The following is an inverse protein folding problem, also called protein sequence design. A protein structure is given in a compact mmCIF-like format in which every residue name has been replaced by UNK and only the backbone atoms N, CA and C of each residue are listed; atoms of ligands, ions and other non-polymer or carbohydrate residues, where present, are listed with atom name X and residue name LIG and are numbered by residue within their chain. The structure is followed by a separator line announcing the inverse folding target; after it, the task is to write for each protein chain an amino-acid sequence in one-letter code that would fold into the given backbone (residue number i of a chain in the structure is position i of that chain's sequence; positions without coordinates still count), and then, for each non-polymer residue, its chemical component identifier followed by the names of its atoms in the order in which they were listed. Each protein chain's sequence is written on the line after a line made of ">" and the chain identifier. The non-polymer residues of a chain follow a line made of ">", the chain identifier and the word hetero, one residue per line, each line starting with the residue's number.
data_IF_725937081099
#
_entry.id   IF_725937081099
#
_cell.length_a   1.000
_cell.length_b   1.000
_cell.length_c   1.000
_cell.angle_alpha   90.00
_cell.angle_beta   90.00
_cell.angle_gamma   90.00
#
_symmetry.space_group_name_H-M   'P 1'
#
loop_
_entity.id
_entity.type
_entity.pdbx_description
1 polymer ?
#
# COMPACT_ATOMS: atom_id res chain seq x y z
N UNK A 1 14.90 14.09 18.32
CA UNK A 1 15.87 15.32 17.72
C UNK A 1 14.70 16.16 17.22
N UNK A 2 15.19 17.63 16.99
CA UNK A 2 14.14 18.40 16.14
C UNK A 2 14.17 18.22 14.69
N UNK A 3 15.35 17.06 14.14
CA UNK A 3 15.67 17.27 12.75
C UNK A 3 14.66 16.01 12.26
N UNK A 4 13.87 15.04 13.63
CA UNK A 4 12.83 14.03 13.07
C UNK A 4 11.50 14.46 13.33
N UNK A 5 11.45 15.53 13.32
CA UNK A 5 10.32 16.17 13.55
C UNK A 5 9.48 16.60 12.30
N UNK A 6 7.86 16.71 11.96
CA UNK A 6 7.56 17.27 10.80
C UNK A 6 8.52 18.29 10.07
N UNK A 7 8.27 18.98 11.20
CA UNK A 7 9.11 20.42 10.90
C UNK A 7 10.17 20.56 10.42
N UNK A 8 11.20 19.82 10.94
CA UNK A 8 12.77 19.65 10.74
C UNK A 8 12.84 19.02 9.69
N UNK A 9 12.24 18.03 9.23
CA UNK A 9 12.33 17.40 7.88
C UNK A 9 11.65 17.90 6.84
N UNK A 10 10.89 18.91 7.00
CA UNK A 10 10.27 20.32 5.95
C UNK A 10 11.43 21.11 5.69
N UNK A 11 11.88 21.61 6.93
CA UNK A 11 13.07 22.33 6.97
C UNK A 11 14.48 21.86 6.12
N UNK A 12 14.73 20.62 6.30
CA UNK A 12 15.48 19.91 5.68
C UNK A 12 15.60 19.81 4.29
N UNK A 13 14.15 19.81 3.66
CA UNK A 13 13.85 19.38 2.28
C UNK A 13 13.86 21.00 1.32
N UNK A 14 14.17 22.35 2.03
CA UNK A 14 13.91 23.36 1.80
C UNK A 14 12.74 24.58 1.85
N UNK A 15 11.83 24.25 2.70
CA UNK A 15 10.99 24.80 3.01
C UNK A 15 11.16 25.72 4.47
N UNK A 16 12.05 26.71 4.49
CA UNK A 16 12.45 27.55 5.33
C UNK A 16 11.50 28.56 5.90
N UNK A 17 10.70 28.80 4.97
CA UNK A 17 9.21 29.84 4.86
C UNK A 17 8.12 29.51 5.54
N UNK A 18 7.78 28.43 5.89
CA UNK A 18 6.30 28.08 5.79
C UNK A 18 6.42 26.73 7.19
N UNK A 19 7.18 26.79 7.70
CA UNK A 19 7.54 26.29 8.91
C UNK A 19 8.52 26.33 10.09
N UNK A 20 7.98 25.85 11.44
CA UNK A 20 8.28 26.68 12.81
C UNK A 20 10.07 25.60 12.63
N UNK A 21 11.00 26.84 12.97
CA UNK A 21 12.47 26.19 13.14
C UNK A 21 12.57 26.15 14.87
N UNK A 22 13.96 25.98 15.23
CA UNK A 22 14.38 25.66 16.85
C UNK A 22 14.10 27.57 16.90
N UNK A 23 14.12 28.23 16.82
CA UNK A 23 14.05 29.43 17.07
C UNK A 23 12.94 30.20 17.41
N UNK A 24 12.03 29.44 16.80
CA UNK A 24 10.57 29.67 16.48
C UNK A 24 9.52 29.44 17.79
N UNK A 25 10.03 28.45 18.65
CA UNK A 25 9.97 27.61 19.20
C UNK A 25 10.86 28.01 21.28
N UNK A 26 12.39 28.13 20.76
CA UNK A 26 12.84 28.18 22.13
C UNK A 26 13.82 29.59 21.98
N UNK A 27 12.70 30.72 21.02
CA UNK A 27 13.10 31.86 21.15
C UNK A 27 14.75 32.42 21.44
N UNK A 28 15.68 32.53 20.22
CA UNK A 28 16.67 32.49 19.62
C UNK A 28 17.34 33.49 20.31
N UNK A 29 17.24 34.85 20.72
CA UNK A 29 17.76 35.91 21.88
C UNK A 29 17.64 34.96 23.02
N UNK A 30 18.12 34.77 24.39
CA UNK A 30 17.16 34.33 25.78
C UNK A 30 16.40 33.39 25.40
N UNK A 31 17.22 32.19 25.45
CA UNK A 31 16.48 30.79 25.31
C UNK A 31 16.25 30.47 26.96
N UNK A 32 14.82 30.45 27.64
CA UNK A 32 14.61 30.06 28.95
C UNK A 32 14.69 28.41 29.08
N UNK A 33 14.85 28.31 30.38
CA UNK A 33 14.16 26.84 30.70
C UNK A 33 12.99 26.87 30.67
N UNK A 34 12.83 25.30 30.50
CA UNK A 34 10.99 25.34 30.11
C UNK A 34 10.36 25.59 31.65
N UNK A 35 10.93 24.97 32.55
CA UNK A 35 10.65 25.97 33.55
C UNK A 35 10.79 27.09 34.34
N UNK A 36 10.76 27.93 33.67
CA UNK A 36 10.79 29.58 33.66
C UNK A 36 9.67 30.03 33.50
N UNK A 37 8.85 30.51 34.07
CA UNK A 37 7.04 30.85 33.15
C UNK A 37 7.18 31.71 32.29
N UNK A 38 8.33 32.30 32.47
CA UNK A 38 8.59 33.41 30.62
C UNK A 38 9.03 32.43 29.45
N UNK A 39 9.63 31.39 29.90
CA UNK A 39 9.90 30.27 29.01
C UNK A 39 8.55 30.27 27.62
N UNK A 40 8.70 30.42 26.37
CA UNK A 40 7.96 29.63 25.10
C UNK A 40 7.67 28.34 25.80
N UNK A 41 8.55 27.81 26.13
CA UNK A 41 8.22 25.97 26.29
C UNK A 41 7.71 25.80 27.67
N UNK A 42 7.18 26.86 28.76
CA UNK A 42 6.36 26.70 29.86
C UNK A 42 5.05 25.84 29.16
N UNK A 43 4.74 25.08 30.46
CA UNK A 43 3.82 24.09 30.07
C UNK A 43 2.10 24.76 30.16
N UNK A 44 1.80 26.22 31.04
CA UNK A 44 1.06 27.33 30.82
C UNK A 44 1.20 28.11 29.63
N UNK A 45 2.42 28.43 29.20
CA UNK A 45 2.71 28.65 27.74
C UNK A 45 2.46 28.21 26.08
N UNK A 46 3.09 27.10 26.26
CA UNK A 46 2.64 25.89 25.42
C UNK A 46 1.45 26.43 23.99
N UNK A 47 0.39 26.51 24.85
CA UNK A 47 -0.71 26.81 24.36
C UNK A 47 -0.81 27.87 22.97
N UNK A 48 0.08 28.97 23.81
CA UNK A 48 -0.40 29.99 23.21
C UNK A 48 0.84 30.18 22.24
N UNK A 49 2.26 29.82 22.01
CA UNK A 49 3.28 29.17 21.41
C UNK A 49 3.14 28.11 20.35
N UNK A 50 1.67 27.60 20.20
CA UNK A 50 1.87 27.24 18.95
C UNK A 50 0.46 27.54 18.44
N UNK A 51 0.05 28.41 18.94
CA UNK A 51 -1.45 28.49 18.50
C UNK A 51 -1.09 30.38 17.27
N UNK A 52 0.02 30.37 17.63
CA UNK A 52 0.73 31.64 16.82
C UNK A 52 1.37 31.26 15.21
N UNK A 53 1.47 29.69 15.18
CA UNK A 53 1.19 28.88 13.71
C UNK A 53 -0.43 28.02 13.48
N UNK A 54 -0.94 27.60 14.45
CA UNK A 54 -1.73 27.08 14.55
C UNK A 54 -2.80 27.37 15.28
N UNK A 55 -3.31 28.48 14.34
CA UNK A 55 -4.70 29.65 15.19
C UNK A 55 -6.20 28.64 15.61
N UNK A 56 -6.12 27.68 15.28
CA UNK A 56 -7.77 26.99 14.92
C UNK A 56 -7.35 25.44 15.84
N UNK A 57 -6.26 25.56 16.80
CA UNK A 57 -5.62 24.95 17.44
C UNK A 57 -6.46 24.58 19.12
N UNK A 58 -6.91 23.32 19.70
CA UNK A 58 -7.44 23.27 20.54
C UNK A 58 -6.36 22.84 22.06
N UNK A 59 -6.78 23.10 22.77
CA UNK A 59 -5.58 22.79 24.34
C UNK A 59 -5.41 21.86 24.59
N UNK A 60 -6.14 20.65 24.09
CA UNK A 60 -5.76 19.01 24.60
C UNK A 60 -4.17 18.97 23.88
N UNK A 61 -4.71 20.00 21.98
CA UNK A 61 -2.75 19.68 21.40
C UNK A 61 -1.83 19.88 22.15
N UNK A 62 -1.93 20.47 23.40
CA UNK A 62 -0.59 20.93 24.14
C UNK A 62 0.14 19.41 24.38
N UNK A 63 -0.41 18.29 24.65
CA UNK A 63 -0.03 17.06 24.98
C UNK A 63 1.07 16.40 24.29
N UNK A 64 0.62 17.13 22.75
CA UNK A 64 1.04 16.89 21.77
C UNK A 64 3.00 17.05 22.03
N UNK A 65 3.66 16.05 21.82
CA UNK A 65 5.09 15.89 21.86
C UNK A 65 5.91 16.36 20.90
N UNK A 66 6.52 17.54 21.07
CA UNK A 66 7.51 18.16 19.58
C UNK A 66 8.46 17.11 19.45
N UNK A 67 9.77 16.53 20.77
CA UNK A 67 10.37 15.98 20.27
C UNK A 67 10.60 14.86 21.47
N UNK A 68 9.84 13.83 21.09
CA UNK A 68 10.04 12.46 21.73
C UNK A 68 11.35 11.55 22.28
N UNK A 69 11.26 11.93 23.48
CA UNK A 69 13.41 11.14 24.31
C UNK A 69 14.18 12.47 24.29
N UNK A 70 13.40 14.06 24.10
CA UNK A 70 14.61 15.06 24.39
C UNK A 70 14.15 15.25 26.01
N UNK A 71 13.50 15.15 26.66
CA UNK A 71 13.24 15.35 28.12
C UNK A 71 13.58 14.43 28.55
N UNK A 72 15.00 14.19 29.36
CA UNK A 72 15.45 12.59 30.18
C UNK A 72 14.06 12.86 31.46
N UNK A 73 13.89 11.42 31.38
CA UNK A 73 13.04 10.98 32.54
C UNK A 73 11.68 11.16 32.34
N UNK A 74 11.22 11.63 31.15
CA UNK A 74 9.71 10.80 30.84
C UNK A 74 9.41 10.21 30.02
N UNK A 75 8.37 9.47 30.58
CA UNK A 75 7.96 7.88 29.91
C UNK A 75 6.69 8.12 29.00
N UNK A 76 7.63 7.25 27.85
CA UNK A 76 6.66 7.54 26.29
C UNK A 76 5.89 6.00 26.30
N UNK A 77 5.65 6.05 27.10
CA UNK A 77 4.55 4.31 27.04
C UNK A 77 4.22 4.09 25.94
N UNK A 78 2.87 4.89 25.12
CA UNK A 78 1.95 4.76 24.47
C UNK A 78 2.32 4.78 23.50
N UNK A 79 3.42 5.57 23.04
CA UNK A 79 4.48 5.92 22.12
C UNK A 79 4.99 4.62 21.69
N UNK A 80 5.87 4.15 22.46
CA UNK A 80 7.15 3.78 22.24
C UNK A 80 6.07 1.82 21.99
N UNK A 81 4.89 1.55 22.37
CA UNK A 81 3.73 0.67 22.42
C UNK A 81 3.67 0.70 20.70
N UNK A 82 2.99 1.74 20.65
CA UNK A 82 2.37 1.92 18.91
C UNK A 82 3.73 1.52 18.34
N UNK A 83 4.89 2.38 18.37
CA UNK A 83 6.14 1.79 17.48
C UNK A 83 6.20 0.29 17.70
N UNK A 84 6.37 -0.59 18.71
CA UNK A 84 6.73 -1.98 18.93
C UNK A 84 5.72 -2.88 18.11
N UNK A 85 4.57 -2.18 17.89
CA UNK A 85 3.58 -2.72 17.61
C UNK A 85 3.27 -2.83 16.29
N UNK A 86 3.82 -1.17 15.56
CA UNK A 86 4.12 -1.30 13.90
C UNK A 86 5.63 -2.15 13.65
N UNK A 87 6.19 -1.86 14.24
CA UNK A 87 7.46 -2.72 13.80
C UNK A 87 7.35 -4.59 13.85
N UNK A 88 6.51 -5.22 14.93
CA UNK A 88 6.15 -6.26 15.37
C UNK A 88 5.28 -6.46 13.59
N UNK A 89 4.58 -5.91 13.61
CA UNK A 89 3.20 -5.97 12.47
C UNK A 89 4.33 -5.74 11.09
N UNK A 90 5.09 -4.99 10.85
CA UNK A 90 6.33 -4.97 9.60
C UNK A 90 6.93 -6.13 9.41
N UNK A 91 7.48 -6.99 10.49
CA UNK A 91 8.22 -7.71 10.57
C UNK A 91 7.60 -9.18 10.39
N UNK A 92 6.51 -8.89 10.87
CA UNK A 92 5.56 -10.54 10.45
C UNK A 92 5.24 -10.42 9.14
N UNK A 93 4.58 -9.99 8.71
CA UNK A 93 3.93 -9.44 7.48
C UNK A 93 4.94 -10.07 6.31
N UNK A 94 6.29 -9.25 6.77
CA UNK A 94 7.53 -9.37 5.25
C UNK A 94 8.09 -10.71 5.53
N UNK A 95 8.26 -11.06 7.07
CA UNK A 95 8.60 -12.39 6.79
C UNK A 95 8.21 -13.09 6.64
N UNK A 96 7.00 -13.13 6.41
CA UNK A 96 5.55 -14.71 5.87
C UNK A 96 5.90 -14.21 4.78
N UNK A 97 5.60 -12.85 4.26
CA UNK A 97 5.42 -13.07 2.39
C UNK A 97 6.77 -13.36 1.50
N UNK A 98 7.83 -12.72 2.19
CA UNK A 98 8.96 -12.80 1.68
C UNK A 98 9.18 -14.11 1.47
N UNK A 99 8.95 -14.76 2.76
CA UNK A 99 10.01 -16.31 2.74
C UNK A 99 8.86 -17.18 1.55
N UNK A 100 7.22 -16.72 1.77
CA UNK A 100 6.63 -17.35 0.97
C UNK A 100 7.10 -17.15 -0.58
N UNK A 101 7.24 -15.71 -1.02
CA UNK A 101 7.64 -15.61 -2.11
C UNK A 101 8.97 -16.07 -2.89
N UNK A 102 9.79 -16.36 -2.18
CA UNK A 102 11.46 -16.75 -1.85
C UNK A 102 10.72 -18.34 -2.23
N UNK A 103 10.39 -19.05 -1.58
CA UNK A 103 9.99 -20.21 -1.40
C UNK A 103 9.00 -20.97 -3.18
N UNK A 104 8.47 -19.91 -3.49
CA UNK A 104 7.75 -19.52 -4.95
C UNK A 104 8.03 -19.77 -5.58
N UNK A 105 9.04 -18.49 -5.92
CA UNK A 105 10.18 -18.75 -7.03
C UNK A 105 11.08 -19.70 -6.83
N UNK A 106 11.63 -20.12 -5.96
CA UNK A 106 12.88 -21.09 -6.32
C UNK A 106 11.75 -22.44 -6.64
N UNK A 107 10.58 -23.31 -6.31
CA UNK A 107 9.83 -24.40 -6.01
C UNK A 107 9.51 -24.43 -8.01
N UNK A 108 9.08 -22.92 -8.37
CA UNK A 108 8.65 -22.29 -9.85
C UNK A 108 9.50 -22.65 -10.94
N UNK A 109 10.77 -22.40 -10.29
CA UNK A 109 12.05 -22.50 -11.36
C UNK A 109 12.53 -23.75 -11.64
N UNK A 110 12.55 -24.15 -9.95
CA UNK A 110 12.71 -25.83 -10.34
C UNK A 110 11.93 -26.42 -10.65
N UNK A 111 10.43 -26.24 -10.46
CA UNK A 111 9.62 -27.19 -12.06
C UNK A 111 10.00 -26.68 -13.71
N UNK A 112 10.17 -25.80 -13.41
CA UNK A 112 10.13 -25.34 -15.04
C UNK A 112 11.46 -25.90 -15.37
N UNK A 113 12.70 -25.81 -14.94
CA UNK A 113 13.90 -26.63 -15.12
C UNK A 113 13.82 -27.91 -15.40
N UNK A 114 12.56 -28.81 -14.94
CA UNK A 114 12.60 -29.88 -14.98
C UNK A 114 11.59 -30.38 -16.01
N UNK A 115 10.64 -29.30 -16.54
CA UNK A 115 9.75 -29.76 -17.66
C UNK A 115 11.10 -29.54 -18.83
N UNK A 116 11.66 -28.46 -18.53
CA UNK A 116 12.54 -28.37 -19.89
C UNK A 116 13.50 -29.19 -19.79
N UNK A 117 13.71 -30.05 -19.07
CA UNK A 117 15.44 -31.37 -18.95
C UNK A 117 13.97 -32.53 -19.32
N UNK A 118 12.82 -32.63 -19.19
CA UNK A 118 12.27 -33.67 -19.96
C UNK A 118 11.35 -33.44 -21.19
N UNK A 119 12.00 -32.18 -21.82
CA UNK A 119 11.22 -31.64 -23.17
C UNK A 119 9.87 -31.00 -23.48
N UNK A 120 9.12 -30.88 -22.51
CA UNK A 120 8.25 -30.26 -22.89
C UNK A 120 7.94 -29.17 -22.41
N UNK A 121 8.58 -28.38 -22.96
CA UNK A 121 8.80 -26.77 -22.79
C UNK A 121 9.94 -26.71 -24.29
N UNK A 122 8.67 -26.30 -25.40
CA UNK A 122 9.23 -25.57 -26.98
C UNK A 122 9.60 -23.71 -26.56
N UNK A 123 10.62 -23.19 -26.63
CA UNK A 123 11.33 -21.83 -26.37
C UNK A 123 10.44 -21.38 -27.77
N UNK A 124 9.04 -21.23 -27.55
CA UNK A 124 8.35 -20.15 -28.50
C UNK A 124 8.38 -18.57 -28.58
N UNK A 125 9.68 -18.53 -29.23
CA UNK A 125 9.98 -16.47 -29.38
C UNK A 125 8.74 -15.75 -30.25
N UNK A 126 8.14 -16.62 -30.86
CA UNK A 126 6.99 -15.63 -31.72
C UNK A 126 5.86 -15.19 -30.63
N UNK A 127 5.60 -13.93 -30.37
CA UNK A 127 4.62 -13.36 -29.95
C UNK A 127 3.30 -14.55 -30.36
N UNK A 128 2.61 -15.37 -29.87
CA UNK A 128 1.20 -15.77 -30.03
C UNK A 128 -0.04 -14.56 -30.92
N UNK A 129 -0.35 -14.72 -31.90
CA UNK A 129 -1.30 -13.50 -32.22
C UNK A 129 -2.50 -14.10 -31.64
N UNK A 130 -2.91 -13.43 -30.63
CA UNK A 130 -3.67 -14.15 -29.44
C UNK A 130 -5.39 -13.38 -30.02
N UNK A 131 -5.86 -13.99 -31.41
CA UNK A 131 -7.08 -13.54 -31.95
C UNK A 131 -8.37 -14.61 -31.35
N UNK A 132 -7.86 -15.78 -30.50
CA UNK A 132 -8.86 -16.66 -29.74
C UNK A 132 -9.39 -16.17 -28.78
N UNK A 133 -11.05 -16.37 -28.71
CA UNK A 133 -11.71 -16.38 -27.95
C UNK A 133 -11.15 -16.34 -26.09
N UNK A 134 -11.08 -15.01 -25.46
CA UNK A 134 -10.57 -14.61 -24.12
C UNK A 134 -11.74 -14.66 -22.77
N UNK A 135 -11.61 -15.10 -21.74
CA UNK A 135 -12.17 -14.44 -20.79
C UNK A 135 -12.34 -13.54 -20.21
N UNK A 136 -13.35 -12.78 -19.85
CA UNK A 136 -13.42 -11.50 -19.25
C UNK A 136 -13.48 -11.87 -17.91
N UNK A 137 -11.88 -10.99 -17.06
CA UNK A 137 -11.87 -11.57 -15.53
C UNK A 137 -12.04 -9.89 -15.57
N UNK A 138 -12.06 -8.86 -15.51
CA UNK A 138 -13.01 -7.32 -15.58
C UNK A 138 -13.16 -6.55 -16.07
N UNK A 139 -13.85 -5.52 -15.76
CA UNK A 139 -14.56 -4.87 -16.03
C UNK A 139 -14.19 -3.65 -16.57
N UNK A 140 -14.03 -2.73 -17.52
CA UNK A 140 -14.01 -1.39 -17.62
C UNK A 140 -13.84 -0.47 -16.23
N UNK A 141 -14.57 -0.48 -15.28
CA UNK A 141 -15.08 0.21 -14.50
C UNK A 141 -13.60 0.08 -13.47
N UNK A 142 -13.37 -1.57 -12.97
CA UNK A 142 -12.26 -2.10 -12.26
C UNK A 142 -11.36 -1.72 -13.14
N UNK A 143 -10.96 -1.67 -14.03
CA UNK A 143 -9.45 -1.37 -14.86
C UNK A 143 -9.24 -0.19 -14.76
N UNK A 144 -10.47 0.91 -14.74
CA UNK A 144 -10.04 2.55 -14.49
C UNK A 144 -9.91 3.00 -13.05
N UNK A 145 -10.57 1.99 -12.14
CA UNK A 145 -10.34 1.98 -10.76
C UNK A 145 -8.75 2.00 -9.92
N UNK A 146 -8.59 0.89 -10.71
CA UNK A 146 -7.00 0.33 -11.07
C UNK A 146 -5.85 1.18 -11.34
N UNK A 147 -6.40 1.82 -12.68
CA UNK A 147 -5.02 3.04 -13.10
C UNK A 147 -5.25 3.84 -12.52
N UNK A 148 -6.41 4.12 -11.75
CA UNK A 148 -6.39 5.39 -10.86
C UNK A 148 -5.71 5.31 -9.72
N UNK A 149 -5.45 4.11 -9.12
CA UNK A 149 -5.12 3.84 -7.79
C UNK A 149 -3.67 3.43 -7.93
N UNK A 150 -3.05 3.10 -8.74
CA UNK A 150 -1.86 3.50 -9.42
C UNK A 150 -1.59 4.88 -9.27
N UNK A 151 -1.99 5.66 -10.06
CA UNK A 151 -1.27 6.93 -10.60
C UNK A 151 -1.75 7.55 -8.64
N UNK A 152 -2.42 7.43 -8.28
CA UNK A 152 -2.45 8.21 -6.96
C UNK A 152 -1.61 7.13 -5.51
N UNK A 153 -1.33 6.38 -5.37
CA UNK A 153 -0.61 5.28 -4.63
C UNK A 153 1.08 6.02 -5.06
N UNK A 154 1.31 6.11 -6.62
CA UNK A 154 2.83 6.55 -6.96
C UNK A 154 2.92 8.19 -6.51
N UNK A 155 1.96 8.88 -6.76
CA UNK A 155 2.31 10.17 -6.07
C UNK A 155 2.30 10.21 -4.60
N UNK A 156 1.42 9.50 -3.76
CA UNK A 156 1.94 9.63 -2.51
C UNK A 156 3.26 8.88 -2.40
N UNK A 157 3.86 8.18 -2.78
CA UNK A 157 4.83 7.64 -2.42
C UNK A 157 5.86 8.88 -2.69
N UNK A 158 6.05 8.94 -4.30
CA UNK A 158 6.81 9.90 -4.81
C UNK A 158 6.74 11.24 -3.93
N UNK A 159 5.49 11.53 -2.65
CA UNK A 159 5.81 12.42 -2.56
C UNK A 159 5.84 12.68 -0.86
N UNK A 160 5.78 11.25 -0.25
CA UNK A 160 6.11 11.39 1.31
C UNK A 160 6.90 10.89 2.31
N UNK A 161 7.37 9.70 1.09
CA UNK A 161 8.74 9.29 1.01
C UNK A 161 9.88 10.05 1.17
N UNK A 162 10.04 11.28 0.43
CA UNK A 162 11.16 12.47 0.48
C UNK A 162 10.61 13.16 1.91
N UNK A 163 9.82 13.11 2.75
CA UNK A 163 9.54 13.72 3.76
C UNK A 163 10.31 12.51 5.10
N UNK A 164 9.75 11.52 4.78
CA UNK A 164 10.06 10.20 5.68
C UNK A 164 11.81 10.51 5.69
N UNK A 165 12.49 10.43 4.83
CA UNK A 165 14.03 10.60 4.39
C UNK A 165 14.32 11.67 4.11
N UNK A 166 14.04 12.37 4.54
CA UNK A 166 14.42 14.13 4.34
C UNK A 166 15.65 14.65 4.37
N UNK A 167 16.80 13.64 5.25
CA UNK A 167 18.32 13.91 4.91
C UNK A 167 18.74 13.64 3.53
N UNK A 168 17.83 12.48 2.90
CA UNK A 168 19.13 11.93 1.86
C UNK A 168 18.84 13.25 0.53
N UNK A 169 19.92 12.68 -0.33
CA UNK A 169 20.16 13.32 -1.58
C UNK A 169 18.72 13.17 -2.36
N UNK A 170 18.32 12.32 -2.74
CA UNK A 170 17.31 12.14 -3.98
C UNK A 170 16.01 12.31 -3.55
N UNK A 171 15.58 12.47 -1.64
CA UNK A 171 14.36 13.23 -1.46
C UNK A 171 13.91 14.75 -2.03
N UNK A 172 15.28 15.50 -1.65
CA UNK A 172 15.55 16.78 -2.39
C UNK A 172 15.23 17.31 -3.68
N UNK A 173 15.45 15.64 -4.48
CA UNK A 173 15.11 16.27 -6.41
C UNK A 173 13.95 15.63 -6.55
N UNK A 174 13.55 14.76 -5.26
CA UNK A 174 12.08 14.44 -6.11
C UNK A 174 11.06 15.69 -5.24
N UNK A 175 11.04 16.23 -4.16
CA UNK A 175 10.61 17.39 -3.64
C UNK A 175 10.32 18.47 -5.23
N UNK A 176 11.96 18.68 -5.06
CA UNK A 176 11.96 19.78 -6.42
C UNK A 176 11.52 19.31 -7.44
N UNK A 177 11.16 18.10 -8.00
CA UNK A 177 10.19 18.10 -9.30
C UNK A 177 9.04 18.06 -9.38
N UNK A 178 8.41 17.91 -8.15
CA UNK A 178 6.99 18.12 -7.58
C UNK A 178 6.94 20.04 -7.26
N UNK A 179 8.01 20.62 -7.70
CA UNK A 179 7.70 22.56 -7.35
C UNK A 179 8.22 22.25 -5.89
N UNK A 180 8.61 21.98 -5.03
CA UNK A 180 8.92 22.33 -3.97
C UNK A 180 7.95 21.72 -2.41
N UNK A 181 8.42 21.50 -1.51
CA UNK A 181 7.39 20.93 -0.03
C UNK A 181 6.02 21.18 -0.17
N UNK A 182 5.52 22.58 -0.36
CA UNK A 182 4.22 22.92 -0.43
C UNK A 182 3.58 22.21 -1.38
N UNK A 183 4.40 22.33 -2.74
CA UNK A 183 3.42 21.45 -3.93
C UNK A 183 3.28 19.82 -3.93
N UNK A 184 4.04 19.39 -3.27
CA UNK A 184 4.33 17.98 -3.28
C UNK A 184 3.58 17.63 -1.56
N UNK A 185 3.03 18.83 -0.98
CA UNK A 185 2.21 18.72 0.26
C UNK A 185 0.88 18.37 -0.61
N UNK A 186 0.61 19.63 -1.74
CA UNK A 186 -0.67 19.69 -2.27
C UNK A 186 -0.81 18.10 -3.34
N UNK A 187 -0.25 17.73 -3.81
CA UNK A 187 -0.38 16.92 -5.03
C UNK A 187 -0.40 15.57 -4.41
N UNK A 188 0.36 15.33 -2.85
CA UNK A 188 0.38 14.43 -1.78
C UNK A 188 -1.36 14.43 -1.48
N UNK A 189 -2.53 15.45 -1.04
CA UNK A 189 -3.80 15.65 -0.51
C UNK A 189 -4.64 15.31 -1.23
N UNK A 190 -4.39 15.69 -2.98
CA UNK A 190 -5.33 15.37 -4.35
C UNK A 190 -5.29 13.68 -4.38
N UNK A 191 -3.87 13.49 -4.37
CA UNK A 191 -4.25 11.69 -4.19
C UNK A 191 -4.66 11.00 -3.39
N UNK A 192 -4.24 11.51 -2.10
CA UNK A 192 -4.97 11.00 -0.92
C UNK A 192 -6.97 11.23 -0.60
N UNK A 193 -7.13 12.02 -1.64
CA UNK A 193 -9.22 12.09 -1.83
C UNK A 193 -9.17 11.40 -2.91
N UNK A 194 -8.58 11.10 -3.91
CA UNK A 194 -8.92 10.16 -4.81
C UNK A 194 -8.64 8.72 -4.82
N UNK A 195 -7.98 8.75 -3.83
CA UNK A 195 -7.75 7.18 -3.05
C UNK A 195 -8.68 6.99 -1.77
N UNK A 196 -9.26 7.54 -1.33
CA UNK A 196 -10.41 7.90 -0.15
C UNK A 196 -11.64 7.86 -1.08
N UNK A 197 -11.60 8.15 -2.42
CA UNK A 197 -13.31 8.23 -3.13
C UNK A 197 -12.75 6.87 -3.55
N UNK A 198 -12.16 6.33 -4.30
CA UNK A 198 -11.97 5.30 -4.36
C UNK A 198 -12.10 3.75 -3.55
N UNK A 199 -11.68 4.17 -2.26
CA UNK A 199 -11.82 2.83 -0.97
C UNK A 199 -13.57 3.20 -0.85
N UNK A 200 -14.16 4.60 -0.60
CA UNK A 200 -15.55 4.72 -0.47
C UNK A 200 -16.39 3.67 -1.10
N UNK A 201 -16.48 4.12 -2.18
CA UNK A 201 -17.08 3.22 -4.03
C UNK A 201 -16.97 1.94 -3.77
N UNK A 202 -15.29 1.60 -3.64
CA UNK A 202 -15.17 -0.27 -2.99
C UNK A 202 -16.13 -0.31 -2.12
N UNK A 203 -15.87 0.01 -0.96
CA UNK A 203 -17.01 -0.33 0.36
C UNK A 203 -18.12 -0.81 0.16
N UNK A 204 -18.55 0.90 -0.77
CA UNK A 204 -20.37 0.49 -1.57
C UNK A 204 -20.41 -0.66 -2.15
N UNK A 205 -19.64 -1.08 -3.05
CA UNK A 205 -19.57 -2.04 -4.18
C UNK A 205 -19.58 -3.54 -3.31
N UNK A 206 -18.67 -3.80 -2.17
CA UNK A 206 -18.43 -4.71 -1.38
C UNK A 206 -19.93 -4.87 -0.54
N UNK A 207 -20.66 -3.90 -0.11
CA UNK A 207 -22.08 -3.77 0.66
C UNK A 207 -22.30 -4.11 -0.59
N UNK A 208 -23.40 -4.03 -1.92
CA UNK A 208 -24.15 -4.50 -2.79
C UNK A 208 -23.93 -5.65 -2.96
N UNK A 209 -22.43 -6.20 -3.03
CA UNK A 209 -22.31 -7.55 -2.66
C UNK A 209 -22.67 -8.67 -1.78
N UNK A 210 -22.72 -7.90 -0.81
CA UNK A 210 -23.04 -9.24 0.27
C UNK A 210 -24.85 -8.83 0.09
N UNK A 211 -25.44 -7.41 0.26
CA UNK A 211 -26.65 -7.36 0.15
C UNK A 211 -27.42 -6.50 -1.04
N UNK A 212 -27.28 -7.85 -1.98
CA UNK A 212 -28.29 -7.83 -3.37
C UNK A 212 -29.59 -7.29 -2.73
N UNK A 213 -30.07 -6.21 -3.60
CA UNK A 213 -31.35 -5.60 -3.80
C UNK A 213 -31.61 -5.34 -1.93
N UNK A 214 -30.75 -5.07 -1.22
CA UNK A 214 -31.17 -4.71 0.05
C UNK A 214 -31.32 -5.67 1.05
N UNK A 215 -31.41 -7.45 0.75
CA UNK A 215 -31.86 -8.65 1.43
C UNK A 215 -30.64 -9.07 2.05
N UNK A 216 -31.43 -9.47 3.56
CA UNK A 216 -30.39 -9.76 4.60
C UNK A 216 -29.94 -11.54 4.16
N UNK A 217 -31.12 -12.13 3.97
CA UNK A 217 -30.96 -13.32 3.76
C UNK A 217 -29.45 -14.22 3.07
N UNK A 218 -28.89 -15.09 3.28
CA UNK A 218 -27.80 -15.34 2.61
C UNK A 218 -26.61 -14.49 2.48
N UNK A 219 -26.27 -13.35 3.27
CA UNK A 219 -25.01 -12.88 3.26
C UNK A 219 -24.09 -13.64 3.69
N UNK A 220 -23.63 -14.50 4.85
CA UNK A 220 -23.18 -15.22 5.31
C UNK A 220 -22.31 -16.61 4.05
N UNK A 221 -23.30 -16.84 3.42
CA UNK A 221 -22.93 -17.92 2.33
C UNK A 221 -22.37 -16.74 1.25
N UNK A 222 -22.73 -15.67 0.72
CA UNK A 222 -21.85 -14.90 0.13
C UNK A 222 -20.49 -14.20 0.41
N UNK A 223 -20.77 -13.98 1.75
CA UNK A 223 -19.43 -13.61 2.42
C UNK A 223 -18.25 -14.83 2.76
N UNK A 224 -18.27 -15.60 2.71
CA UNK A 224 -17.99 -16.99 2.89
C UNK A 224 -17.40 -17.58 1.53
N UNK A 225 -18.31 -17.68 0.04
CA UNK A 225 -18.27 -18.31 -0.93
C UNK A 225 -16.80 -17.90 -1.95
N UNK A 226 -17.13 -18.62 -2.90
CA UNK A 226 -15.83 -18.42 -3.63
C UNK A 226 -15.65 -16.98 -4.93
N UNK A 227 -16.86 -16.57 -4.90
CA UNK A 227 -17.00 -15.19 -5.29
C UNK A 227 -16.51 -13.87 -4.62
N UNK A 228 -16.10 -14.12 -3.15
CA UNK A 228 -16.09 -13.58 -1.93
C UNK A 228 -14.08 -13.37 -2.26
N UNK A 229 -14.09 -12.02 -1.61
CA UNK A 229 -12.80 -11.52 -1.33
C UNK A 229 -12.39 -11.54 0.20
N UNK A 230 -13.53 -12.31 0.82
CA UNK A 230 -13.35 -12.97 2.27
C UNK A 230 -12.45 -13.97 2.39
N UNK A 231 -12.05 -13.78 3.85
CA UNK A 231 -11.02 -15.41 3.66
C UNK A 231 -12.18 -16.45 4.37
N UNK A 232 -11.77 -17.89 3.57
CA UNK A 232 -12.99 -18.91 3.97
C UNK A 232 -11.95 -20.08 4.44
N UNK A 233 -12.54 -21.21 4.51
CA UNK A 233 -11.49 -22.62 4.96
C UNK A 233 -10.74 -23.01 3.72
N UNK A 234 -10.82 -22.59 2.85
CA UNK A 234 -10.80 -23.53 1.41
C UNK A 234 -9.26 -22.38 1.03
N UNK A 235 -8.96 -21.04 1.92
CA UNK A 235 -7.82 -20.35 1.46
C UNK A 235 -7.16 -20.96 2.51
N UNK A 236 -7.31 -21.56 3.68
CA UNK A 236 -6.18 -22.27 4.85
C UNK A 236 -5.93 -23.38 4.46
N UNK A 237 -6.58 -24.08 3.53
CA UNK A 237 -5.92 -25.65 3.11
C UNK A 237 -5.32 -25.24 1.93
N UNK A 238 -5.69 -24.38 1.59
CA UNK A 238 -4.29 -23.60 -0.28
C UNK A 238 -3.28 -23.34 0.33
N UNK A 239 -3.47 -22.58 2.05
CA UNK A 239 -2.09 -22.14 2.49
C UNK A 239 -1.11 -23.60 2.69
N UNK A 240 -1.62 -24.17 3.50
CA UNK A 240 -1.32 -25.35 3.86
C UNK A 240 -1.08 -26.16 2.71
N UNK A 241 -1.63 -26.42 1.33
CA UNK A 241 -0.94 -27.28 0.31
C UNK A 241 -0.06 -26.40 -0.33
N UNK A 242 0.20 -25.00 -0.84
CA UNK A 242 0.99 -24.37 -1.27
C UNK A 242 2.64 -24.69 -0.16
N UNK A 243 2.81 -24.79 0.96
CA UNK A 243 3.51 -24.97 1.75
C UNK A 243 4.22 -26.22 1.59
N UNK A 244 3.07 -27.49 1.59
CA UNK A 244 3.16 -28.90 0.96
C UNK A 244 4.14 -28.33 -0.40
N UNK A 245 3.79 -27.74 -1.19
CA UNK A 245 3.92 -27.93 -2.76
C UNK A 245 5.35 -27.27 -2.74
N UNK A 246 5.84 -26.47 -2.04
CA UNK A 246 7.12 -25.79 -1.75
C UNK A 246 7.99 -26.52 -1.51
N UNK A 247 7.96 -27.21 -0.55
CA UNK A 247 8.69 -28.62 -0.07
C UNK A 247 8.72 -29.66 -0.89
N UNK A 248 7.86 -30.17 -2.14
CA UNK A 248 7.65 -31.26 -2.74
C UNK A 248 6.98 -32.76 -2.35
N UNK A 249 6.16 -32.03 -0.85
CA UNK A 249 5.14 -32.87 -0.18
C UNK A 249 3.95 -33.12 -0.52
N UNK A 250 3.17 -32.72 -1.85
CA UNK A 250 2.26 -32.46 -2.17
C UNK A 250 2.35 -31.80 -3.60
N UNK A 251 0.97 -31.85 -4.80
CA UNK A 251 1.13 -31.34 -6.11
C UNK A 251 0.57 -29.55 -5.43
N UNK A 252 0.53 -29.32 -6.80
CA UNK A 252 0.10 -26.90 -6.32
C UNK A 252 -1.62 -27.29 -6.13
N UNK A 253 -1.56 -26.33 -5.08
CA UNK A 253 -3.02 -26.61 -4.31
C UNK A 253 -3.91 -26.19 -5.66
N UNK A 254 -5.27 -26.46 -6.25
CA UNK A 254 -6.00 -26.36 -6.78
C UNK A 254 -6.86 -24.93 -6.53
N UNK A 255 -6.67 -23.68 -7.17
CA UNK A 255 -6.91 -22.07 -6.80
C UNK A 255 -8.61 -22.33 -7.49
N UNK A 256 -8.84 -21.33 -6.25
CA UNK A 256 -10.29 -20.88 -6.73
C UNK A 256 -10.35 -19.60 -7.75
N UNK A 257 -11.05 -18.69 -7.77
CA UNK A 257 -11.56 -17.60 -9.06
C UNK A 257 -10.69 -16.77 -7.78
N UNK A 258 -10.78 -16.22 -6.91
CA UNK A 258 -9.96 -15.61 -5.91
C UNK A 258 -8.90 -16.73 -5.41
N UNK A 259 -7.66 -16.12 -5.32
CA UNK A 259 -6.49 -16.83 -4.39
C UNK A 259 -6.12 -16.22 -3.10
N UNK A 260 -5.85 -16.53 -2.46
CA UNK A 260 -5.60 -16.15 -0.69
C UNK A 260 -4.73 -15.16 -0.78
N UNK A 261 -3.69 -15.01 -1.25
CA UNK A 261 -2.95 -14.03 -1.83
C UNK A 261 -3.42 -12.30 -2.37
N UNK A 262 -4.28 -12.97 -3.06
CA UNK A 262 -5.40 -11.77 -3.95
C UNK A 262 -6.37 -11.11 -2.95
N UNK A 263 -6.85 -12.23 -2.17
CA UNK A 263 -7.61 -11.88 -1.02
C UNK A 263 -7.03 -11.04 0.34
N UNK A 264 -5.59 -11.45 0.81
CA UNK A 264 -5.01 -10.84 1.60
C UNK A 264 -4.84 -9.03 0.52
N UNK A 265 -4.15 -9.75 -0.20
CA UNK A 265 -3.65 -8.26 -0.78
C UNK A 265 -5.11 -6.85 -0.98
N UNK A 266 -6.10 -7.59 -1.25
CA UNK A 266 -7.41 -6.79 -1.03
C UNK A 266 -7.72 -6.14 0.66
N UNK A 267 -7.55 -7.11 1.36
CA UNK A 267 -8.04 -6.75 3.09
C UNK A 267 -6.99 -5.80 3.41
N UNK A 268 -5.15 -6.60 3.05
CA UNK A 268 -4.64 -5.30 3.49
C UNK A 268 -4.53 -3.72 3.34
N UNK A 269 -5.29 -4.17 2.09
CA UNK A 269 -5.34 -2.59 1.45
C UNK A 269 -6.59 -1.99 2.28
N UNK A 270 -7.49 -2.56 2.44
CA UNK A 270 -9.10 -2.16 3.25
C UNK A 270 -8.52 -1.71 4.74
N UNK A 271 -7.62 -2.33 5.24
CA UNK A 271 -6.69 -2.04 6.47
C UNK A 271 -5.55 -0.77 6.60
N UNK A 272 -5.16 -0.86 5.69
CA UNK A 272 -4.30 0.13 5.19
C UNK A 272 -4.70 1.24 5.06
N UNK A 273 -5.42 1.32 4.55
CA UNK A 273 -6.47 2.55 4.00
C UNK A 273 -7.11 3.46 5.19
N UNK A 274 -7.85 2.18 6.17
CA UNK A 274 -7.92 2.75 7.58
C UNK A 274 -6.99 3.14 8.46
N UNK A 275 -5.96 2.63 8.55
CA UNK A 275 -5.31 3.12 9.18
C UNK A 275 -4.21 4.10 8.82
N UNK A 276 -4.24 4.58 7.60
CA UNK A 276 -2.96 5.63 6.97
C UNK A 276 -4.30 6.86 6.57
N UNK A 277 -5.14 6.64 5.86
CA UNK A 277 -6.45 7.62 5.77
C UNK A 277 -6.94 8.39 6.94
N UNK A 278 -7.38 7.40 8.08
CA UNK A 278 -7.80 8.06 9.72
C UNK A 278 -6.31 9.22 10.20
N UNK A 279 -5.16 8.57 10.23
CA UNK A 279 -3.97 8.85 10.43
C UNK A 279 -3.63 10.44 9.55
N UNK A 280 -4.08 10.13 8.34
CA UNK A 280 -3.82 11.22 7.46
C UNK A 280 -4.56 12.18 7.64
N UNK A 281 -5.99 11.97 7.77
CA UNK A 281 -6.93 13.04 7.86
C UNK A 281 -6.65 14.07 9.48
N UNK A 282 -5.71 13.17 10.35
CA UNK A 282 -5.66 13.86 11.45
C UNK A 282 -4.25 14.65 11.74
N UNK A 283 -3.74 14.13 10.50
CA UNK A 283 -2.47 14.80 10.29
C UNK A 283 -2.79 16.36 9.62
N UNK A 284 -3.30 15.93 8.55
CA UNK A 284 -3.58 17.15 7.70
C UNK A 284 -4.44 18.50 8.14
N UNK A 285 -5.58 17.99 9.33
CA UNK A 285 -6.33 18.81 10.41
C UNK A 285 -6.10 18.76 11.73
N UNK A 286 -4.61 18.80 11.90
CA UNK A 286 -4.56 18.50 13.95
C UNK A 286 -5.10 19.27 14.51
N UNK A 287 -5.91 20.80 14.23
CA UNK A 287 -6.20 21.37 14.71
C UNK A 287 -7.55 21.27 14.99
N UNK A 288 -8.21 20.39 14.01
CA UNK A 288 -9.86 19.92 14.07
C UNK A 288 -9.67 18.88 14.70
N UNK A 289 -8.90 17.60 14.96
CA UNK A 289 -8.96 16.30 15.56
C UNK A 289 -8.21 16.71 17.13
N UNK A 290 -7.76 17.60 17.74
CA UNK A 290 -7.22 18.37 18.63
C UNK A 290 -8.94 18.56 19.66
N UNK A 291 -9.87 18.91 18.61
CA UNK A 291 -10.88 18.78 19.65
C UNK A 291 -11.38 17.87 20.13
N UNK A 292 -11.45 16.69 18.95
CA UNK A 292 -11.68 15.21 19.83
C UNK A 292 -10.80 14.16 20.41
N UNK A 293 -9.66 14.07 20.04
CA UNK A 293 -8.48 13.48 20.63
C UNK A 293 -7.17 14.56 20.95
N UNK A 294 -6.44 13.96 22.32
CA UNK A 294 -5.42 14.60 22.71
C UNK A 294 -4.12 14.66 22.01
N UNK A 295 -3.10 15.93 22.21
CA UNK A 295 -1.99 15.43 21.04
C UNK A 295 -1.26 14.52 21.35
N UNK A 296 -1.39 14.05 22.15
CA UNK A 296 -0.08 12.99 22.08
C UNK A 296 -1.19 11.31 21.33
N UNK A 297 -2.31 11.52 20.87
CA UNK A 297 -2.63 10.51 19.73
C UNK A 297 -2.35 11.07 18.43
N UNK A 298 -2.42 12.34 18.23
CA UNK A 298 -1.33 12.86 16.81
C UNK A 298 -0.46 12.22 16.78
N UNK A 299 0.90 12.29 17.60
CA UNK A 299 1.93 11.42 17.68
C UNK A 299 2.12 10.25 17.40
N UNK A 300 0.97 9.38 18.14
CA UNK A 300 0.88 8.06 17.26
C UNK A 300 0.33 8.20 16.24
N UNK A 301 -0.47 8.84 15.45
CA UNK A 301 -1.19 9.18 14.31
C UNK A 301 0.36 9.67 12.87
N UNK A 302 1.29 9.85 13.64
CA UNK A 302 2.71 10.29 12.98
C UNK A 302 3.26 8.89 12.66
N UNK A 303 3.25 8.02 13.76
CA UNK A 303 3.81 6.62 13.54
C UNK A 303 2.96 6.03 12.92
N UNK A 304 2.08 5.79 13.10
CA UNK A 304 1.07 4.77 12.33
C UNK A 304 1.03 5.36 10.76
N UNK A 305 0.89 6.51 10.42
CA UNK A 305 0.91 6.76 9.30
C UNK A 305 1.71 6.72 8.21
N UNK A 306 3.28 6.99 8.67
CA UNK A 306 4.97 6.59 8.22
C UNK A 306 5.16 4.72 8.29
N UNK A 307 4.55 4.31 9.23
CA UNK A 307 5.00 3.04 9.22
C UNK A 307 4.29 2.02 8.25
N UNK A 308 2.45 2.24 8.07
CA UNK A 308 1.86 1.95 7.69
C UNK A 308 1.93 1.99 6.12
N UNK A 309 2.81 3.54 5.78
CA UNK A 309 3.11 3.69 4.09
C UNK A 309 4.38 3.00 3.95
N UNK A 310 5.44 2.83 4.76
CA UNK A 310 6.29 2.03 4.48
C UNK A 310 5.80 -0.02 4.23
N UNK A 311 4.75 -0.27 5.45
CA UNK A 311 4.57 -1.19 4.93
C UNK A 311 3.41 -1.64 3.40
N UNK A 312 2.94 -0.78 3.06
CA UNK A 312 2.11 -0.86 1.93
C UNK A 312 3.11 -0.52 1.23
N UNK A 313 4.05 0.32 0.28
CA UNK A 313 4.61 0.48 -0.72
C UNK A 313 6.22 -0.20 -0.89
N UNK A 314 6.26 -0.99 0.38
CA UNK A 314 7.58 -2.33 0.31
C UNK A 314 6.60 -3.12 -0.01
N UNK A 315 5.66 -3.63 0.26
CA UNK A 315 4.89 -5.13 0.29
C UNK A 315 4.17 -4.76 -1.57
N UNK A 316 3.75 -3.87 -1.48
CA UNK A 316 3.51 -3.99 -2.87
C UNK A 316 4.47 -3.75 -4.09
N UNK A 317 5.56 -2.86 -3.93
CA UNK A 317 6.77 -3.14 -4.39
C UNK A 317 7.62 -4.60 -4.82
N UNK A 318 7.42 -5.54 -3.98
CA UNK A 318 7.94 -6.81 -3.74
C UNK A 318 7.03 -8.05 -3.93
N UNK A 319 6.22 -8.08 -3.02
CA UNK A 319 5.37 -8.68 -3.05
C UNK A 319 3.23 -8.95 -3.99
N UNK A 320 3.19 -7.55 -4.41
CA UNK A 320 2.50 -8.17 -5.34
C UNK A 320 2.96 -7.16 -6.84
N UNK A 321 4.20 -6.79 -7.22
CA UNK A 321 4.79 -6.82 -8.23
C UNK A 321 5.56 -8.38 -8.55
N UNK A 322 6.06 -9.21 -7.45
CA UNK A 322 6.17 -10.51 -7.83
C UNK A 322 5.17 -11.70 -8.26
N UNK A 323 3.86 -11.00 -7.50
CA UNK A 323 2.70 -12.45 -7.61
C UNK A 323 2.24 -12.22 -9.06
N UNK A 324 2.37 -10.96 -9.50
CA UNK A 324 1.75 -10.32 -10.56
C UNK A 324 2.75 -10.64 -12.19
N UNK A 325 4.17 -9.96 -12.07
CA UNK A 325 4.50 -9.87 -13.31
C UNK A 325 6.39 -10.47 -12.76
N UNK A 326 6.78 -10.76 -11.19
CA UNK A 326 8.21 -11.65 -11.89
C UNK A 326 8.20 -12.88 -11.63
N UNK A 327 6.93 -13.77 -11.40
CA UNK A 327 6.88 -15.15 -11.29
C UNK A 327 7.06 -15.63 -12.95
N UNK A 328 7.79 -16.72 -12.89
CA UNK A 328 8.63 -17.10 -14.22
C UNK A 328 7.37 -17.56 -15.37
N UNK A 329 6.09 -17.55 -14.67
CA UNK A 329 4.96 -18.08 -15.35
C UNK A 329 4.71 -17.08 -16.02
N UNK A 330 4.52 -15.65 -15.39
CA UNK A 330 3.98 -14.24 -15.45
C UNK A 330 4.76 -13.21 -16.42
N UNK A 331 6.27 -13.74 -15.82
CA UNK A 331 7.35 -12.60 -16.55
C UNK A 331 6.86 -12.20 -18.14
N UNK A 332 7.37 -10.98 -18.55
CA UNK A 332 7.88 -10.25 -17.54
C UNK A 332 6.63 -9.21 -17.04
N UNK A 333 5.44 -9.06 -17.53
CA UNK A 333 4.13 -8.32 -17.23
C UNK A 333 3.20 -9.19 -17.43
N UNK A 334 2.16 -8.81 -16.50
CA UNK A 334 0.60 -9.56 -16.48
C UNK A 334 0.16 -8.53 -17.19
N UNK A 335 -0.93 -8.51 -18.21
CA UNK A 335 -1.63 -7.39 -18.89
C UNK A 335 -3.10 -7.51 -18.39
N UNK A 336 -3.21 -8.72 -17.37
CA UNK A 336 -5.14 -8.96 -17.24
C UNK A 336 -5.75 -7.97 -17.05
N UNK A 337 -5.13 -7.33 -15.61
CA UNK A 337 -5.98 -6.05 -14.94
C UNK A 337 -6.08 -4.78 -15.81
N UNK A 338 -5.22 -4.81 -16.89
CA UNK A 338 -5.31 -3.38 -18.07
C UNK A 338 -6.16 -3.72 -19.21
N UNK A 339 -6.07 -5.36 -19.27
CA UNK A 339 -6.75 -5.53 -20.80
C UNK A 339 -8.38 -6.10 -19.87
N UNK A 340 -8.16 -6.64 -19.08
CA UNK A 340 -9.21 -7.23 -18.48
C UNK A 340 -10.02 -8.25 -18.77
N UNK A 341 -8.84 -9.15 -19.53
CA UNK A 341 -9.02 -10.46 -20.51
C UNK A 341 -7.75 -11.33 -19.83
N UNK A 342 -8.03 -12.59 -19.90
CA UNK A 342 -6.78 -13.73 -20.04
C UNK A 342 -7.37 -15.06 -21.09
N UNK A 343 -6.49 -15.98 -21.60
CA UNK A 343 -6.81 -16.77 -21.85
C UNK A 343 -7.73 -18.49 -21.31
N UNK A 344 -8.31 -19.27 -22.08
CA UNK A 344 -9.02 -19.95 -21.27
C UNK A 344 -8.08 -21.01 -20.75
N UNK A 345 -7.29 -21.28 -21.68
CA UNK A 345 -5.74 -21.98 -21.35
C UNK A 345 -5.58 -21.72 -19.96
N UNK A 346 -5.29 -20.27 -19.37
CA UNK A 346 -4.54 -19.80 -18.14
C UNK A 346 -5.74 -20.07 -17.05
N UNK A 347 -7.03 -19.87 -17.44
CA UNK A 347 -7.68 -19.95 -16.62
C UNK A 347 -7.76 -21.24 -16.15
N UNK A 348 -8.16 -22.32 -16.88
CA UNK A 348 -7.32 -23.74 -16.85
C UNK A 348 -6.60 -23.67 -15.75
N UNK A 349 -5.19 -23.34 -16.04
CA UNK A 349 -4.13 -23.58 -15.43
C UNK A 349 -4.00 -23.09 -14.05
N UNK A 350 -4.53 -21.47 -13.70
CA UNK A 350 -4.76 -20.63 -12.59
C UNK A 350 -5.49 -20.79 -11.67
N UNK A 351 -7.06 -20.45 -12.29
CA UNK A 351 -8.18 -21.00 -11.85
C UNK A 351 -9.06 -22.08 -11.90
N UNK A 352 -8.61 -23.35 -11.57
CA UNK A 352 -9.42 -24.69 -11.95
C UNK A 352 -10.75 -24.56 -11.34
N UNK A 353 -11.01 -24.41 -10.42
CA UNK A 353 -12.20 -24.32 -9.51
C UNK A 353 -13.20 -23.44 -9.86
N UNK A 354 -12.72 -22.81 -10.60
CA UNK A 354 -13.78 -21.40 -11.62
C UNK A 354 -13.95 -21.65 -12.67
N UNK A 355 -12.93 -22.36 -13.20
CA UNK A 355 -13.10 -23.12 -14.53
C UNK A 355 -13.98 -24.22 -14.70
N UNK A 356 -13.82 -25.57 -13.70
CA UNK A 356 -14.90 -26.45 -13.95
C UNK A 356 -16.50 -25.97 -13.49
N UNK A 357 -16.67 -25.32 -12.17
CA UNK A 357 -17.58 -24.42 -12.24
C UNK A 357 -18.30 -23.50 -13.53
N UNK A 358 -17.66 -22.84 -14.14
CA UNK A 358 -18.79 -22.14 -15.05
C UNK A 358 -18.87 -23.02 -16.33
N UNK A 359 -17.87 -23.99 -16.72
CA UNK A 359 -18.10 -25.45 -17.44
C UNK A 359 -19.66 -26.00 -17.04
N UNK A 360 -19.28 -26.86 -15.62
CA UNK A 360 -20.39 -27.25 -14.81
C UNK A 360 -21.91 -26.28 -15.04
N UNK A 361 -21.84 -25.24 -15.37
CA UNK A 361 -22.75 -24.09 -15.18
C UNK A 361 -23.25 -23.94 -16.33
N UNK A 362 -22.54 -24.02 -17.71
CA UNK A 362 -22.68 -23.78 -18.83
C UNK A 362 -22.67 -22.33 -19.70
N UNK A 363 -22.28 -21.73 -18.27
CA UNK A 363 -21.75 -20.36 -18.57
C UNK A 363 -20.38 -19.53 -18.99
N UNK A 364 -19.83 -20.52 -19.33
CA UNK A 364 -18.39 -20.57 -19.93
C UNK A 364 -18.45 -19.09 -21.35
N UNK A 365 -19.24 -19.50 -22.34
CA UNK A 365 -19.46 -18.79 -23.52
C UNK A 365 -19.82 -17.51 -23.19
N UNK A 366 -20.96 -16.95 -22.15
CA UNK A 366 -21.54 -16.08 -21.68
C UNK A 366 -20.16 -15.00 -21.13
N UNK A 367 -18.98 -15.23 -21.19
CA UNK A 367 -18.19 -14.43 -20.64
C UNK A 367 -16.49 -14.63 -21.51
N UNK A 368 -16.90 -15.41 -22.46
CA UNK A 368 -15.89 -15.48 -24.07
C UNK A 368 -16.31 -13.69 -24.62
N UNK A 369 -14.84 -13.17 -25.12
CA UNK A 369 -14.65 -12.04 -25.55
C UNK A 369 -13.72 -12.34 -26.74
N UNK A 370 -13.78 -11.44 -27.50
CA UNK A 370 -12.71 -11.48 -28.70
C UNK A 370 -11.16 -11.09 -27.85
N UNK A 371 -10.46 -10.96 -28.42
CA UNK A 371 -8.76 -10.87 -28.06
C UNK A 371 -8.84 -9.25 -27.72
N UNK A 372 -8.06 -8.63 -26.58
CA UNK A 372 -8.13 -7.20 -26.66
C UNK A 372 -7.42 -6.81 -27.68
N UNK A 373 -7.68 -5.40 -28.39
CA UNK A 373 -7.37 -5.10 -29.55
C UNK A 373 -5.97 -4.37 -29.61
N UNK A 374 -5.32 -4.10 -30.48
CA UNK A 374 -3.57 -3.56 -30.46
C UNK A 374 -3.25 -2.52 -29.30
N UNK A 375 -4.23 -1.59 -29.47
CA UNK A 375 -3.96 -0.26 -28.84
C UNK A 375 -4.39 -0.33 -27.29
N UNK A 376 -5.01 -1.71 -26.86
CA UNK A 376 -4.93 -1.89 -25.49
C UNK A 376 -3.95 -2.51 -24.89
N UNK A 377 -3.42 -3.12 -25.89
CA UNK A 377 -2.02 -4.24 -25.72
C UNK A 377 -0.90 -3.36 -25.27
N UNK A 378 -0.67 -2.68 -26.50
CA UNK A 378 0.11 -1.80 -26.38
C UNK A 378 -0.11 -0.93 -24.47
N UNK A 379 -1.01 0.14 -25.01
CA UNK A 379 -1.03 0.54 -23.43
C UNK A 379 -0.72 -0.28 -22.12
N UNK A 380 -1.30 -1.49 -22.04
CA UNK A 380 -1.00 -2.14 -20.94
C UNK A 380 0.31 -2.44 -20.86
N UNK A 381 1.27 -2.67 -22.21
CA UNK A 381 2.40 -3.38 -21.87
C UNK A 381 3.26 -2.03 -21.36
N UNK A 382 3.06 -0.58 -22.42
CA UNK A 382 4.11 0.35 -21.69
C UNK A 382 3.77 0.89 -20.59
N UNK A 383 2.37 1.01 -20.09
CA UNK A 383 1.91 1.89 -18.28
C UNK A 383 2.45 0.74 -18.07
N UNK A 384 2.12 -0.70 -17.98
CA UNK A 384 2.45 -1.66 -17.07
C UNK A 384 3.85 -1.77 -16.77
N UNK A 385 4.82 -2.15 -17.55
CA UNK A 385 5.83 -1.98 -17.80
C UNK A 385 6.84 -0.75 -17.19
N UNK A 386 5.93 0.45 -17.29
CA UNK A 386 6.61 1.81 -16.69
C UNK A 386 6.06 1.55 -15.10
N UNK A 387 5.49 1.39 -15.00
CA UNK A 387 5.03 1.55 -13.64
C UNK A 387 5.56 0.67 -13.01
N UNK A 388 6.00 -0.72 -13.42
CA UNK A 388 6.85 -1.96 -12.79
C UNK A 388 8.00 -1.22 -12.38
N UNK A 389 8.65 -0.40 -13.48
CA UNK A 389 10.16 -0.04 -13.66
C UNK A 389 10.12 1.07 -12.23
N UNK A 390 9.40 2.17 -12.55
CA UNK A 390 8.97 3.06 -11.64
C UNK A 390 8.85 2.62 -9.89
N UNK A 391 8.26 1.88 -10.15
CA UNK A 391 8.06 1.17 -8.40
C UNK A 391 9.45 0.41 -8.11
N UNK A 392 10.09 -0.37 -8.89
CA UNK A 392 11.31 -0.68 -8.65
C UNK A 392 12.31 0.47 -8.66
N UNK A 393 12.61 1.25 -8.98
CA UNK A 393 13.35 2.64 -8.79
C UNK A 393 13.08 3.24 -7.00
N UNK A 394 11.78 3.11 -7.16
CA UNK A 394 11.32 4.10 -5.66
C UNK A 394 11.58 3.02 -4.92
N UNK A 395 11.88 1.46 -5.19
CA UNK A 395 11.78 0.34 -3.98
C UNK A 395 13.49 0.52 -3.76
N UNK A 396 14.13 1.03 -4.49
CA UNK A 396 15.57 0.99 -4.74
C UNK A 396 15.99 1.66 -3.87
N UNK A 397 15.16 3.17 -4.09
CA UNK A 397 15.89 4.09 -3.05
C UNK A 397 15.07 4.21 -1.55
N UNK A 398 14.02 3.69 -1.66
CA UNK A 398 13.69 3.50 -0.37
C UNK A 398 14.49 2.17 0.54
N UNK A 399 15.01 1.64 -0.15
CA UNK A 399 16.22 0.40 0.90
C UNK A 399 17.50 0.95 1.34
N UNK A 400 17.88 2.13 -0.19
CA UNK A 400 18.82 2.75 0.38
C UNK A 400 18.78 3.51 1.39
N UNK A 401 17.85 4.24 1.37
CA UNK A 401 17.52 5.13 2.87
C UNK A 401 17.67 4.39 3.95
N UNK A 402 16.69 3.16 4.35
CA UNK A 402 16.68 2.74 5.54
C UNK A 402 18.13 1.97 6.11
N UNK A 403 18.87 1.40 5.28
CA UNK A 403 20.29 0.86 4.89
C UNK A 403 21.21 1.99 5.44
N UNK A 404 21.14 3.27 5.02
CA UNK A 404 22.27 4.13 5.36
C UNK A 404 22.06 5.24 6.02
N UNK A 405 20.78 5.52 6.51
CA UNK A 405 19.72 6.56 6.93
C UNK A 405 19.44 6.61 8.04
#
# INVERSE_FOLDING_TARGET
>A
TYDQTYHGKVLQVGDSERVAGCADCHTGHNTLKSADPRSALHPDQLYTSCKTCHATMHKRFVSFDAHPGAVKGKTYRALHLAEIFMILLLVGVFAFFWLHTFLWWRRAYLDKCRKRKAGFIEDSLAPVCRDEKQVQRFTVTQRVMHVLLILSFFTLVGTGFPIKYSETAWAKVLVNIWGGPHMAGLFHRIAALVLCALFLYTLWLSIRFLFPKWRLQGWLSRLLGPDSLFPNMKDLQDIIGMFKWFFGRGPMPQLDRWTYWEKFDFLAVFWGMTAIGLSGFMLWFPGLFSYIVPGWVINIATIVHSEEAFLAAVFIFTVHFFNNHIVPNKFPLEPNIFTGRYTVEAMREERPLEYERLVAEGRLDDIKREGPGLWTQLFASLFGLGSLMLGLILLGLIFWAVLFY
#
